data_IF_535141119059
#
_entry.id   IF_535141119059
#
_cell.length_a   1.000
_cell.length_b   1.000
_cell.length_c   1.000
_cell.angle_alpha   90.00
_cell.angle_beta   90.00
_cell.angle_gamma   90.00
#
_symmetry.space_group_name_H-M   'P 1'
#
loop_
_entity.id
_entity.type
_entity.pdbx_description
1 polymer ?
#
# COMPACT_ATOMS: atom_id res chain seq x y z
N UNK A 1 2.88 -2.40 -10.51
CA UNK A 1 2.55 -2.41 -11.69
C UNK A 1 2.58 -3.71 -12.54
N UNK A 2 3.97 -4.36 -13.00
CA UNK A 2 3.98 -5.47 -13.68
C UNK A 2 2.83 -6.47 -13.14
N UNK A 3 2.82 -7.01 -12.24
CA UNK A 3 2.23 -7.90 -11.34
C UNK A 3 1.12 -8.26 -11.31
N UNK A 4 0.06 -6.91 -11.21
CA UNK A 4 -1.25 -6.42 -10.69
C UNK A 4 -1.72 -7.22 -12.21
N UNK A 5 -1.00 -6.11 -12.88
CA UNK A 5 -1.61 -6.02 -14.63
C UNK A 5 -1.34 -7.93 -15.13
N UNK A 6 -0.86 -8.45 -14.81
CA UNK A 6 -0.50 -10.14 -15.12
C UNK A 6 -1.57 -11.07 -14.08
N UNK A 7 -1.70 -10.48 -13.13
CA UNK A 7 -2.89 -11.28 -12.56
C UNK A 7 -3.75 -11.34 -12.57
N UNK A 8 -4.72 -9.96 -13.07
CA UNK A 8 -6.06 -9.06 -13.79
C UNK A 8 -6.32 -10.01 -14.66
N UNK A 9 -5.19 -10.11 -16.27
CA UNK A 9 -5.56 -10.60 -17.33
C UNK A 9 -5.43 -12.14 -16.96
N UNK A 10 -4.67 -12.44 -16.16
CA UNK A 10 -4.64 -14.05 -15.92
C UNK A 10 -6.31 -14.53 -15.78
N UNK A 11 -6.68 -13.77 -14.84
CA UNK A 11 -8.13 -14.08 -13.92
C UNK A 11 -9.03 -14.02 -15.27
N UNK A 12 -8.38 -13.00 -16.38
CA UNK A 12 -9.50 -12.78 -17.19
C UNK A 12 -9.82 -13.83 -18.49
N UNK A 13 -8.45 -13.92 -18.81
CA UNK A 13 -8.55 -14.70 -19.76
C UNK A 13 -9.21 -16.28 -19.71
N UNK A 14 -9.59 -16.84 -19.08
CA UNK A 14 -10.82 -17.93 -19.32
C UNK A 14 -12.13 -17.27 -19.51
N UNK A 15 -12.29 -16.26 -19.00
CA UNK A 15 -13.33 -15.40 -19.80
C UNK A 15 -13.43 -15.02 -20.66
N UNK A 16 -12.97 -14.74 -21.62
CA UNK A 16 -12.94 -14.32 -23.04
C UNK A 16 -13.23 -14.29 -23.75
N UNK A 17 -14.46 -14.89 -23.58
CA UNK A 17 -15.37 -15.96 -24.80
C UNK A 17 -15.69 -14.56 -25.41
N UNK A 18 -15.67 -14.94 -26.75
CA UNK A 18 -16.37 -14.12 -27.90
C UNK A 18 -15.77 -12.60 -27.98
N UNK A 19 -14.17 -12.46 -27.60
CA UNK A 19 -13.29 -11.30 -27.86
C UNK A 19 -13.62 -10.39 -26.90
N UNK A 20 -14.41 -10.59 -25.36
CA UNK A 20 -15.05 -9.73 -24.34
C UNK A 20 -14.95 -10.30 -23.09
N UNK A 21 -14.72 -9.94 -22.25
CA UNK A 21 -14.45 -9.89 -20.60
C UNK A 21 -15.50 -8.87 -20.07
N UNK A 22 -16.47 -9.70 -19.43
CA UNK A 22 -17.14 -9.11 -18.47
C UNK A 22 -16.81 -7.81 -17.48
N UNK A 23 -17.36 -6.59 -17.28
CA UNK A 23 -16.57 -5.75 -16.62
C UNK A 23 -16.70 -6.22 -15.13
N UNK A 24 -17.64 -6.85 -14.78
CA UNK A 24 -17.94 -7.47 -12.88
C UNK A 24 -16.81 -8.56 -12.90
N UNK A 25 -16.16 -9.44 -13.88
CA UNK A 25 -15.37 -9.77 -13.91
C UNK A 25 -13.64 -9.35 -13.34
N UNK A 26 -13.58 -8.04 -13.90
CA UNK A 26 -12.55 -7.41 -13.95
C UNK A 26 -12.58 -6.97 -12.31
N UNK A 27 -13.34 -6.53 -12.30
CA UNK A 27 -13.74 -5.92 -10.84
C UNK A 27 -13.02 -6.94 -9.85
N UNK A 28 -13.75 -7.92 -10.06
CA UNK A 28 -13.48 -8.98 -8.86
C UNK A 28 -11.98 -9.53 -8.36
N UNK A 29 -11.70 -9.20 -9.93
CA UNK A 29 -9.79 -9.60 -9.56
C UNK A 29 -9.36 -8.59 -9.01
N UNK A 30 -9.74 -7.30 -9.05
CA UNK A 30 -9.51 -5.86 -8.68
C UNK A 30 -10.15 -5.97 -7.22
N UNK A 31 -10.90 -6.00 -6.64
CA UNK A 31 -11.56 -6.31 -5.81
C UNK A 31 -10.70 -7.73 -4.10
N UNK A 32 -10.53 -8.95 -4.92
CA UNK A 32 -9.45 -9.43 -4.35
C UNK A 32 -8.12 -9.56 -4.44
N UNK A 33 -7.42 -8.29 -5.02
CA UNK A 33 -6.08 -8.29 -5.22
C UNK A 33 -6.32 -6.92 -3.75
N UNK A 34 -7.08 -5.88 -3.84
CA UNK A 34 -7.22 -5.00 -2.79
C UNK A 34 -7.01 -5.76 -1.23
N UNK A 35 -8.59 -6.22 -1.39
CA UNK A 35 -8.45 -7.65 -0.40
C UNK A 35 -7.01 -7.92 0.16
N UNK A 36 -6.31 -8.98 -0.48
CA UNK A 36 -5.05 -9.14 0.20
C UNK A 36 -4.23 -8.14 0.12
N UNK A 37 -4.64 -7.41 0.11
CA UNK A 37 -3.17 -5.87 0.11
C UNK A 37 -3.64 -5.37 1.52
N UNK A 38 -5.16 -5.23 1.71
CA UNK A 38 -5.60 -4.98 3.35
C UNK A 38 -5.12 -5.90 4.49
N UNK A 39 -4.93 -7.14 3.95
CA UNK A 39 -4.88 -8.11 4.53
C UNK A 39 -3.05 -8.34 5.10
N UNK A 40 -2.32 -7.63 3.93
CA UNK A 40 -1.33 -7.45 4.09
C UNK A 40 -0.37 -6.67 5.19
N UNK A 41 -1.44 -5.29 4.88
CA UNK A 41 -1.27 -4.36 5.97
C UNK A 41 -1.62 -4.83 7.57
N UNK A 42 -3.20 -5.16 7.33
CA UNK A 42 -3.31 -6.40 8.79
C UNK A 42 -2.30 -6.78 9.37
N UNK A 43 -1.99 -7.31 8.81
CA UNK A 43 -0.79 -9.17 9.22
C UNK A 43 0.18 -7.80 9.79
N UNK A 44 0.77 -6.96 8.89
CA UNK A 44 2.44 -6.60 9.32
C UNK A 44 2.25 -5.23 11.04
N UNK A 45 0.92 -4.75 10.50
CA UNK A 45 0.51 -3.80 12.01
C UNK A 45 0.08 -4.58 13.11
N UNK A 46 -0.47 -5.59 12.85
CA UNK A 46 -1.49 -6.19 13.59
C UNK A 46 -2.09 -5.11 15.22
N UNK A 47 -1.84 -5.00 16.37
CA UNK A 47 -1.84 -4.25 17.34
C UNK A 47 -1.23 -2.90 17.75
N UNK A 48 -0.09 -3.26 16.92
CA UNK A 48 0.88 -1.88 16.64
C UNK A 48 0.74 -0.76 16.77
N UNK A 49 0.87 0.16 17.50
CA UNK A 49 0.29 1.79 17.25
C UNK A 49 1.22 2.24 16.71
N UNK A 50 2.42 2.19 17.06
CA UNK A 50 3.18 3.04 15.78
C UNK A 50 3.07 2.53 14.38
N UNK A 51 3.03 1.23 14.25
CA UNK A 51 2.64 0.86 12.77
C UNK A 51 1.49 1.48 12.09
N UNK A 52 0.42 1.48 12.61
CA UNK A 52 -0.69 1.99 12.76
C UNK A 52 -0.82 3.34 12.38
N UNK A 53 -0.04 3.89 13.06
CA UNK A 53 0.20 5.49 12.52
C UNK A 53 0.87 6.11 11.92
N UNK A 54 1.98 5.14 11.13
CA UNK A 54 2.96 5.08 9.99
C UNK A 54 2.04 4.34 8.91
N UNK A 55 0.91 3.81 8.79
CA UNK A 55 0.12 3.58 8.02
C UNK A 55 -0.59 4.72 7.19
N UNK A 56 -1.29 5.41 8.45
CA UNK A 56 -2.20 6.63 8.51
C UNK A 56 -1.95 7.69 8.23
N UNK A 57 -0.25 8.16 8.35
CA UNK A 57 0.23 9.05 8.11
C UNK A 57 1.08 9.31 5.94
N UNK A 58 1.19 7.64 6.08
CA UNK A 58 1.07 7.32 4.49
C UNK A 58 0.39 7.46 4.47
N UNK A 59 -1.41 7.25 4.21
CA UNK A 59 -2.31 7.04 3.21
C UNK A 59 -2.67 8.53 3.52
N UNK A 60 -2.19 9.55 4.67
CA UNK A 60 -2.60 11.51 4.58
C UNK A 60 -1.91 11.78 3.53
N UNK A 61 -0.76 11.06 3.41
CA UNK A 61 0.34 12.14 2.74
C UNK A 61 0.03 11.72 1.20
N UNK A 62 -0.29 10.26 1.05
CA UNK A 62 -0.95 9.83 -0.23
C UNK A 62 -2.06 10.65 -1.24
N UNK A 63 -3.04 10.68 -0.31
CA UNK A 63 -4.05 11.94 -0.81
C UNK A 63 -3.76 12.83 -0.94
N UNK A 64 -2.55 13.63 -0.61
CA UNK A 64 -1.90 15.40 -1.48
C UNK A 64 -1.16 14.81 -2.38
N UNK A 65 0.02 13.84 -2.49
CA UNK A 65 1.07 13.76 -3.23
C UNK A 65 1.38 12.11 -3.41
N UNK A 66 1.81 11.66 -4.80
CA UNK A 66 1.76 10.11 -4.76
C UNK A 66 3.38 9.69 -3.73
N UNK A 67 4.06 10.60 -3.66
CA UNK A 67 5.62 10.65 -3.49
C UNK A 67 6.18 11.20 -2.22
N UNK A 68 6.71 10.43 -1.13
CA UNK A 68 7.35 11.46 0.12
C UNK A 68 8.71 11.14 0.45
N UNK A 69 8.87 11.96 1.06
CA UNK A 69 10.67 11.34 1.87
C UNK A 69 9.95 11.64 3.22
N UNK A 70 11.57 11.12 4.01
CA UNK A 70 11.09 10.52 5.31
C UNK A 70 10.44 12.26 5.86
N UNK A 71 11.12 13.20 5.97
CA UNK A 71 10.70 14.50 6.34
C UNK A 71 9.01 14.72 6.35
N UNK A 72 8.47 14.07 5.25
CA UNK A 72 7.15 14.38 5.36
C UNK A 72 6.75 13.30 6.19
N UNK A 73 7.34 12.36 7.09
CA UNK A 73 6.84 11.99 8.29
C UNK A 73 7.70 11.40 8.95
N UNK A 74 7.95 12.77 9.33
CA UNK A 74 8.86 13.81 10.54
C UNK A 74 7.82 13.84 11.55
N UNK A 75 6.75 14.08 11.73
CA UNK A 75 5.68 13.79 12.64
C UNK A 75 5.55 12.59 13.22
N UNK A 76 5.90 11.70 13.04
CA UNK A 76 6.05 10.54 13.61
C UNK A 76 6.84 10.18 14.55
N UNK A 77 7.98 10.86 14.28
CA UNK A 77 8.99 11.03 15.34
C UNK A 77 8.35 12.29 16.77
N UNK A 78 7.96 13.24 16.08
CA UNK A 78 7.01 14.51 17.27
C UNK A 78 6.64 13.80 18.49
N UNK A 79 5.64 12.77 17.72
CA UNK A 79 4.85 12.38 18.65
C UNK A 79 5.33 10.50 18.79
N UNK A 80 6.49 10.38 19.05
CA UNK A 80 7.65 9.65 19.69
C UNK A 80 6.51 8.04 19.51
N UNK A 81 5.90 7.90 18.48
CA UNK A 81 5.81 6.59 17.29
C UNK A 81 7.20 5.82 17.02
N UNK A 82 8.08 6.72 16.83
CA UNK A 82 9.54 6.17 16.60
C UNK A 82 10.43 7.35 16.91
N UNK A 83 11.59 6.97 17.32
CA UNK A 83 12.96 7.36 16.64
C UNK A 83 13.64 7.31 15.40
N UNK A 84 14.18 8.38 15.27
CA UNK A 84 14.73 8.69 13.81
C UNK A 84 15.52 7.22 13.15
N UNK A 85 16.00 6.75 13.99
CA UNK A 85 16.84 5.10 13.18
C UNK A 85 15.35 4.06 12.89
N UNK A 86 14.49 4.22 14.26
CA UNK A 86 13.60 3.08 13.94
C UNK A 86 12.75 3.39 12.94
N UNK A 87 12.03 4.93 12.94
CA UNK A 87 11.83 5.31 11.39
C UNK A 87 12.46 4.45 9.87
N UNK A 88 13.40 4.81 10.24
CA UNK A 88 13.70 4.96 8.49
C UNK A 88 14.12 3.43 8.28
N UNK A 89 14.72 2.37 9.31
CA UNK A 89 14.49 0.87 9.34
C UNK A 89 13.01 0.45 9.16
N UNK A 90 11.81 0.75 9.56
CA UNK A 90 10.40 0.37 9.00
C UNK A 90 10.06 0.99 7.75
N UNK A 91 10.35 2.17 7.15
CA UNK A 91 10.54 2.24 6.04
C UNK A 91 11.39 2.16 4.68
N UNK A 92 12.43 1.25 5.44
CA UNK A 92 13.25 0.16 4.38
C UNK A 92 12.35 -1.48 4.66
N UNK A 93 11.66 -1.42 5.98
CA UNK A 93 11.78 -2.99 5.96
C UNK A 93 9.99 -2.99 4.80
N UNK A 94 9.26 -1.52 4.68
CA UNK A 94 8.17 -1.86 4.22
C UNK A 94 8.69 -1.61 2.77
N UNK A 95 9.96 -1.54 2.04
CA UNK A 95 10.71 -1.36 0.96
C UNK A 95 10.70 -2.51 0.99
N UNK A 96 11.64 -3.67 1.42
CA UNK A 96 12.07 -4.76 1.42
C UNK A 96 10.41 -5.67 1.70
N UNK A 97 8.96 -5.95 1.92
CA UNK A 97 8.43 -6.29 1.57
C UNK A 97 7.46 -5.99 0.18
N UNK A 98 7.68 -5.20 -0.24
CA UNK A 98 7.26 -4.54 -1.33
C UNK A 98 6.10 -3.70 -0.80
N UNK A 99 5.69 -3.16 -0.10
CA UNK A 99 4.70 -2.21 0.29
C UNK A 99 4.97 -0.87 -0.26
N UNK A 100 6.24 -0.30 -0.21
CA UNK A 100 6.77 0.65 -0.54
C UNK A 100 7.52 0.32 -1.93
N UNK A 101 7.99 1.77 -2.63
CA UNK A 101 8.68 1.43 -3.49
C UNK A 101 9.71 2.81 -3.14
N UNK A 102 11.23 2.77 -3.37
CA UNK A 102 12.26 3.98 -3.29
C UNK A 102 12.91 4.06 -4.20
N UNK A 103 12.92 5.26 -4.68
CA UNK A 103 13.95 6.10 -5.59
C UNK A 103 15.18 5.98 -5.15
N UNK A 104 16.05 5.50 -5.29
CA UNK A 104 17.42 6.46 -4.89
C UNK A 104 18.20 7.54 -5.44
N UNK A 105 17.49 7.64 -6.51
CA UNK A 105 17.98 8.78 -7.22
C UNK A 105 17.53 10.28 -6.33
N UNK A 106 16.34 10.31 -5.81
CA UNK A 106 15.68 11.30 -5.52
C UNK A 106 15.29 11.06 -3.77
N UNK A 107 15.83 9.75 -2.87
CA UNK A 107 15.27 9.71 -1.76
C UNK A 107 13.88 9.71 -1.19
N UNK A 108 13.05 9.26 -2.39
CA UNK A 108 11.46 9.28 -2.39
C UNK A 108 10.79 7.71 -2.25
N UNK A 109 9.97 7.59 -1.52
CA UNK A 109 8.84 6.96 -1.19
C UNK A 109 7.47 6.77 -1.87
N UNK A 110 6.90 5.73 -2.42
CA UNK A 110 5.91 5.67 -2.94
C UNK A 110 4.93 4.64 -2.87
N UNK A 111 3.67 4.01 -2.66
CA UNK A 111 3.09 2.71 -2.61
C UNK A 111 3.43 2.14 -3.93
N UNK A 112 3.69 0.55 -3.69
CA UNK A 112 3.80 0.09 -4.88
C UNK A 112 2.78 -0.34 -5.71
N UNK A 113 2.01 0.69 -6.20
CA UNK A 113 0.97 0.30 -7.40
C UNK A 113 -0.44 0.50 -6.23
N UNK A 114 -1.13 0.93 -7.14
CA UNK A 114 -2.71 1.56 -7.22
C UNK A 114 -3.48 0.43 -6.16
N UNK A 115 -3.48 -0.83 -6.25
CA UNK A 115 -3.95 -1.68 -5.30
C UNK A 115 -3.39 -1.43 -4.21
N UNK A 116 -2.02 -1.38 -3.75
CA UNK A 116 -1.77 -1.43 -2.39
C UNK A 116 -1.89 0.24 -2.08
N UNK A 117 -2.57 1.71 -2.49
CA UNK A 117 -2.92 2.74 -2.41
C UNK A 117 -4.48 1.75 -1.72
N UNK A 118 -5.66 1.44 -2.28
CA UNK A 118 -6.95 0.81 -2.37
C UNK A 118 -6.72 0.22 -0.62
N UNK A 119 -5.74 -0.83 -0.89
CA UNK A 119 -5.89 -1.95 0.21
C UNK A 119 -5.37 -0.71 1.74
N UNK A 120 -4.46 -0.10 1.43
CA UNK A 120 -4.31 0.76 2.53
C UNK A 120 -5.40 1.69 3.40
N UNK A 121 -6.26 2.29 2.16
CA UNK A 121 -7.30 3.19 2.04
C UNK A 121 -8.85 1.92 3.03
N UNK A 122 -8.99 0.95 2.56
CA UNK A 122 -9.80 -0.03 3.22
C UNK A 122 -9.02 -0.88 5.12
N UNK A 123 -7.65 -0.81 4.90
CA UNK A 123 -6.78 -1.18 5.91
C UNK A 123 -7.19 -0.18 7.26
N UNK A 124 -7.15 1.24 6.94
CA UNK A 124 -6.98 2.56 7.73
C UNK A 124 -8.57 2.74 8.12
N UNK A 125 -9.56 2.54 7.44
CA UNK A 125 -10.93 3.00 7.51
C UNK A 125 -11.37 1.93 8.21
N UNK A 126 -10.99 0.41 8.64
CA UNK A 126 -11.01 -0.73 9.39
C UNK A 126 -10.54 -0.47 10.79
N UNK A 127 -10.01 -0.28 11.01
CA UNK A 127 -9.17 0.16 12.15
C UNK A 127 -9.48 1.55 12.71
N UNK A 128 -10.53 2.54 12.35
CA UNK A 128 -10.92 3.69 12.67
C UNK A 128 -12.90 3.44 13.31
N UNK A 129 -13.02 1.73 12.57
CA UNK A 129 -14.35 1.66 13.51
C UNK A 129 -14.64 1.39 14.74
#
# INVERSE_FOLDING_TARGET
MLFEISYVLRESIPQAKKKAVETKTVQKAIDHLITVNEGKFGYYAKINKSKRALFKEILMIHKQKNTFTIDDVESLVEKKFYDEYSLDDELNNLVRMNILAFNPTTAMYSLQGNIMYYGLQQFVRRIEK
#
